data_IF_907467376369
#
_entry.id   IF_907467376369
#
_cell.length_a   1.000
_cell.length_b   1.000
_cell.length_c   1.000
_cell.angle_alpha   90.00
_cell.angle_beta   90.00
_cell.angle_gamma   90.00
#
_symmetry.space_group_name_H-M   'P 1'
#
loop_
_entity.id
_entity.type
_entity.pdbx_description
1 polymer ?
#
# COMPACT_ATOMS: atom_id res chain seq x y z
N UNK A 1 27.62 76.50 -53.47
CA UNK A 1 27.87 76.89 -51.88
C UNK A 1 27.23 76.40 -51.19
N UNK A 2 27.69 75.40 -50.41
CA UNK A 2 26.62 74.51 -49.16
C UNK A 2 26.14 75.22 -48.44
N UNK A 3 24.33 74.95 -47.92
CA UNK A 3 23.85 75.10 -46.92
C UNK A 3 23.62 73.55 -46.46
N UNK A 4 23.66 72.98 -45.16
CA UNK A 4 23.44 72.00 -44.95
C UNK A 4 22.02 72.08 -44.06
N UNK A 5 20.80 70.62 -44.19
CA UNK A 5 20.11 70.80 -42.90
C UNK A 5 19.30 69.70 -42.38
N UNK A 6 19.37 69.19 -41.17
CA UNK A 6 19.74 67.50 -41.03
C UNK A 6 17.81 67.76 -40.41
N UNK A 7 17.39 66.72 -40.99
CA UNK A 7 16.12 66.15 -40.69
C UNK A 7 16.45 64.71 -39.93
N UNK A 8 15.81 64.81 -38.66
CA UNK A 8 15.23 63.99 -37.82
C UNK A 8 13.91 62.97 -38.04
N UNK A 9 14.13 61.74 -38.43
CA UNK A 9 12.85 61.30 -38.46
C UNK A 9 12.98 59.89 -37.44
N UNK A 10 12.18 59.84 -36.60
CA UNK A 10 11.64 58.87 -35.80
C UNK A 10 10.28 57.75 -36.17
N UNK A 11 11.68 56.36 -35.91
CA UNK A 11 10.83 55.29 -36.23
C UNK A 11 10.26 54.97 -35.16
N UNK A 12 8.97 54.63 -35.59
CA UNK A 12 8.00 53.99 -34.87
C UNK A 12 7.85 52.75 -35.56
N UNK A 13 8.45 51.93 -34.09
CA UNK A 13 8.78 50.36 -34.44
C UNK A 13 7.82 49.31 -33.77
N UNK A 14 6.78 49.09 -34.70
CA UNK A 14 4.99 48.34 -34.43
C UNK A 14 4.96 47.48 -33.59
N UNK A 15 4.10 47.27 -33.07
CA UNK A 15 3.40 46.72 -31.66
C UNK A 15 3.05 45.51 -31.82
N UNK A 16 3.42 44.67 -32.56
CA UNK A 16 3.11 43.20 -33.37
C UNK A 16 3.78 42.51 -32.80
N UNK A 17 5.46 42.57 -32.53
CA UNK A 17 6.20 41.31 -32.54
C UNK A 17 5.91 40.57 -30.69
N UNK A 18 5.51 41.71 -29.92
CA UNK A 18 5.22 42.03 -28.68
C UNK A 18 3.86 40.65 -27.68
N UNK A 19 3.18 40.92 -28.56
CA UNK A 19 1.56 39.81 -28.22
C UNK A 19 1.72 38.16 -28.63
N UNK A 20 3.33 37.36 -29.37
CA UNK A 20 3.24 36.27 -29.53
C UNK A 20 4.15 35.80 -28.21
N UNK A 21 5.14 36.28 -27.92
CA UNK A 21 5.56 36.26 -26.93
C UNK A 21 5.17 35.72 -25.12
N UNK A 22 4.49 36.82 -25.31
CA UNK A 22 3.11 36.23 -24.30
C UNK A 22 2.42 35.11 -23.87
N UNK A 23 1.88 35.22 -25.15
CA UNK A 23 0.99 33.60 -25.57
C UNK A 23 1.79 32.25 -24.84
N UNK A 24 2.79 32.00 -25.33
CA UNK A 24 3.83 31.07 -24.95
C UNK A 24 3.80 30.78 -23.66
N UNK A 25 4.24 31.99 -22.80
CA UNK A 25 5.05 31.90 -21.64
C UNK A 25 3.79 31.78 -20.45
N UNK A 26 2.35 32.02 -20.68
CA UNK A 26 1.48 31.79 -20.21
C UNK A 26 0.52 30.17 -20.31
N UNK A 27 0.93 29.48 -21.49
CA UNK A 27 0.26 28.28 -21.90
C UNK A 27 1.29 27.54 -21.20
N UNK A 28 2.38 28.01 -20.57
CA UNK A 28 3.46 26.78 -19.69
C UNK A 28 3.10 27.30 -18.34
N UNK A 29 2.65 27.81 -18.02
CA UNK A 29 1.95 28.09 -16.41
C UNK A 29 0.86 27.63 -16.35
N UNK A 30 -0.24 26.92 -17.32
CA UNK A 30 -1.42 26.27 -17.23
C UNK A 30 -1.12 24.70 -16.72
N UNK A 31 -0.20 24.60 -17.24
CA UNK A 31 0.20 22.84 -17.15
C UNK A 31 0.69 22.53 -15.96
N UNK A 32 0.99 23.08 -14.72
CA UNK A 32 1.70 22.58 -13.49
C UNK A 32 0.27 22.60 -12.64
N UNK A 33 -0.16 21.76 -11.71
CA UNK A 33 -0.71 21.72 -10.72
C UNK A 33 -2.48 21.20 -11.30
N UNK A 34 -2.54 20.28 -12.22
CA UNK A 34 -3.54 19.13 -11.94
C UNK A 34 -3.04 18.63 -10.79
N UNK A 35 -3.72 19.06 -9.80
CA UNK A 35 -3.75 18.36 -8.64
C UNK A 35 -4.75 16.89 -8.88
N UNK A 36 -4.83 15.82 -9.60
CA UNK A 36 -5.41 14.84 -9.34
C UNK A 36 -6.48 14.83 -8.41
N UNK A 37 -7.85 15.43 -8.35
CA UNK A 37 -8.20 14.80 -6.69
C UNK A 37 -8.56 14.28 -7.38
N UNK A 38 -7.42 12.52 -6.50
CA UNK A 38 -7.88 11.75 -6.34
C UNK A 38 -9.73 11.34 -5.69
N UNK A 39 -10.84 10.86 -6.12
CA UNK A 39 -11.81 11.07 -5.31
C UNK A 39 -11.43 9.85 -4.23
N UNK A 40 -11.91 10.90 -3.12
CA UNK A 40 -11.42 9.60 -1.76
C UNK A 40 -12.47 8.94 -2.05
N UNK A 41 -12.30 7.61 -1.95
CA UNK A 41 -12.86 6.14 -1.69
C UNK A 41 -12.84 5.36 -0.43
N UNK A 42 -13.31 5.09 -0.27
CA UNK A 42 -13.79 4.76 1.86
C UNK A 42 -12.67 3.19 1.11
N UNK A 43 -11.95 2.94 2.18
CA UNK A 43 -11.62 1.25 1.71
C UNK A 43 -12.71 0.50 2.63
N UNK A 44 -13.49 0.68 3.50
CA UNK A 44 -14.62 -0.05 4.19
C UNK A 44 -15.18 0.23 5.32
N UNK A 45 -15.66 -0.56 5.89
CA UNK A 45 -16.65 -0.50 7.39
C UNK A 45 -16.26 -1.79 8.20
N UNK A 46 -14.84 -2.52 8.24
CA UNK A 46 -14.24 -3.42 8.65
C UNK A 46 -12.94 -3.85 8.56
N UNK A 47 -12.49 -4.68 9.71
CA UNK A 47 -11.07 -5.02 9.40
C UNK A 47 -10.67 -6.51 9.95
N UNK A 48 -10.69 -7.27 8.67
CA UNK A 48 -10.53 -8.68 9.12
C UNK A 48 -9.63 -9.13 8.74
N UNK A 49 -8.93 -10.48 9.16
CA UNK A 49 -7.59 -10.94 9.41
C UNK A 49 -7.49 -12.32 8.85
N UNK A 50 -6.49 -13.11 8.30
CA UNK A 50 -6.53 -14.45 7.78
C UNK A 50 -7.48 -14.59 6.46
N UNK A 51 -6.96 -15.56 5.71
CA UNK A 51 -8.26 -16.22 4.51
C UNK A 51 -8.66 -17.66 5.64
N UNK A 52 -10.03 -17.55 4.93
CA UNK A 52 -11.12 -18.38 5.43
C UNK A 52 -11.63 -18.23 6.92
N UNK A 53 -10.69 -17.35 7.86
CA UNK A 53 -10.97 -17.62 8.97
C UNK A 53 -12.03 -16.23 9.88
N UNK A 54 -11.20 -15.08 8.82
CA UNK A 54 -11.93 -13.74 8.61
C UNK A 54 -12.06 -12.87 10.28
N UNK A 55 -10.89 -13.83 10.92
CA UNK A 55 -10.59 -13.22 12.31
C UNK A 55 -11.16 -11.40 12.39
N UNK A 56 -12.36 -11.08 12.99
CA UNK A 56 -12.68 -8.82 13.20
C UNK A 56 -11.50 -8.96 14.10
N UNK A 57 -10.85 -7.59 13.84
CA UNK A 57 -9.89 -6.83 14.11
C UNK A 57 -10.62 -5.60 14.88
N UNK A 58 -10.52 -4.64 16.02
CA UNK A 58 -10.46 -3.54 16.19
C UNK A 58 -10.33 -2.10 15.53
N UNK A 59 -11.57 -1.97 15.52
CA UNK A 59 -11.84 -0.75 14.12
C UNK A 59 -10.87 0.57 15.35
N UNK A 60 -11.75 0.46 16.86
CA UNK A 60 -11.19 1.68 17.52
C UNK A 60 -10.28 1.45 18.56
N UNK A 61 -9.33 2.54 19.05
CA UNK A 61 -8.14 2.62 20.12
C UNK A 61 -9.02 2.01 21.23
N UNK A 62 -10.28 2.21 21.13
CA UNK A 62 -11.16 1.41 22.80
C UNK A 62 -11.75 0.34 22.56
N UNK A 63 -12.25 -0.50 21.17
CA UNK A 63 -12.15 -1.84 21.43
C UNK A 63 -11.18 -2.60 21.08
N UNK A 64 -9.76 -1.78 20.67
CA UNK A 64 -8.35 -2.43 21.15
C UNK A 64 -8.24 -3.28 22.31
N UNK A 65 -8.27 -2.05 22.99
CA UNK A 65 -8.15 -2.34 24.38
C UNK A 65 -8.75 -3.47 25.21
N UNK A 66 -10.57 -3.04 24.53
CA UNK A 66 -11.40 -4.06 25.33
C UNK A 66 -10.97 -5.55 24.57
N UNK A 67 -10.13 -5.74 23.79
CA UNK A 67 -9.73 -6.63 23.37
C UNK A 67 -8.62 -7.73 23.55
N UNK A 68 -8.09 -6.71 24.54
CA UNK A 68 -6.78 -6.98 25.18
C UNK A 68 -5.41 -6.21 24.60
N UNK A 69 -6.06 -5.70 23.47
CA UNK A 69 -4.75 -5.25 22.70
C UNK A 69 -3.79 -3.78 24.04
N UNK A 70 -2.52 -3.53 23.95
CA UNK A 70 -1.56 -3.00 24.98
C UNK A 70 -1.62 -1.61 24.13
N UNK A 71 -1.31 -0.27 24.50
CA UNK A 71 -1.21 0.81 23.92
C UNK A 71 0.38 0.96 24.05
N UNK A 72 1.37 0.43 23.21
CA UNK A 72 2.94 0.32 23.08
C UNK A 72 3.72 1.48 23.35
N UNK A 73 2.99 2.76 22.66
CA UNK A 73 3.19 4.62 23.21
C UNK A 73 2.98 4.69 24.21
N UNK A 74 2.03 4.35 24.94
CA UNK A 74 1.71 4.91 25.92
C UNK A 74 2.38 3.94 27.72
N UNK A 75 3.07 2.23 27.19
CA UNK A 75 3.66 1.84 28.05
C UNK A 75 5.41 2.58 27.55
N UNK A 76 5.82 2.35 26.39
CA UNK A 76 6.92 3.11 26.36
C UNK A 76 7.29 4.85 26.62
N UNK A 77 6.80 5.38 26.72
CA UNK A 77 6.32 6.79 26.62
C UNK A 77 6.58 7.28 24.90
N UNK A 78 6.42 6.81 24.10
CA UNK A 78 6.89 7.08 22.97
C UNK A 78 5.60 7.55 22.32
N UNK A 79 5.92 9.12 22.00
CA UNK A 79 5.22 9.81 21.59
C UNK A 79 4.15 9.10 19.98
N UNK A 80 3.40 10.41 20.39
CA UNK A 80 2.73 9.62 18.70
C UNK A 80 3.51 10.02 17.59
N UNK A 81 2.88 8.97 16.67
CA UNK A 81 3.69 8.61 15.18
C UNK A 81 2.94 10.12 14.45
N UNK A 82 3.43 10.54 13.74
CA UNK A 82 2.90 12.17 12.86
C UNK A 82 2.18 11.19 11.68
N UNK A 83 2.13 10.11 11.38
CA UNK A 83 1.85 9.81 10.30
C UNK A 83 0.96 8.15 10.38
N UNK A 84 1.08 8.23 11.71
CA UNK A 84 0.25 6.48 11.81
C UNK A 84 -0.23 6.87 12.94
N UNK A 85 -0.13 7.61 14.28
CA UNK A 85 -0.61 7.97 15.61
C UNK A 85 0.08 6.47 16.36
N UNK A 86 -1.04 6.18 17.28
CA UNK A 86 0.04 5.37 18.54
C UNK A 86 -0.44 4.13 18.26
N UNK A 87 0.82 3.91 18.69
CA UNK A 87 1.00 1.81 18.34
C UNK A 87 0.02 1.12 19.12
N UNK A 88 -0.46 0.32 18.95
CA UNK A 88 -0.87 -0.96 19.41
C UNK A 88 -0.67 -2.52 19.00
N UNK A 89 0.15 -2.79 19.85
CA UNK A 89 0.22 -4.57 19.92
C UNK A 89 -0.33 -5.32 20.85
N UNK A 90 -0.84 -6.61 20.22
CA UNK A 90 -1.78 -7.64 21.30
C UNK A 90 -0.81 -8.24 22.32
N UNK A 91 0.72 -8.48 22.50
CA UNK A 91 1.61 -8.81 23.27
C UNK A 91 2.21 -7.37 23.84
N UNK A 92 1.96 -7.14 25.08
CA UNK A 92 2.95 -6.11 26.18
C UNK A 92 3.82 -5.80 25.97
N UNK A 93 4.65 -6.73 25.32
CA UNK A 93 6.17 -6.29 25.11
C UNK A 93 6.33 -5.76 23.69
N UNK A 94 5.71 -5.91 23.03
CA UNK A 94 5.47 -5.30 21.19
C UNK A 94 4.72 -6.50 20.52
N UNK A 95 5.23 -6.48 18.99
CA UNK A 95 5.39 -7.72 17.89
C UNK A 95 5.93 -8.36 18.80
N UNK A 96 5.52 -10.15 18.60
CA UNK A 96 6.09 -11.21 18.55
C UNK A 96 5.86 -12.15 17.94
N UNK A 97 6.51 -13.19 17.68
CA UNK A 97 6.52 -14.24 16.35
C UNK A 97 5.23 -14.60 16.18
N UNK A 98 4.08 -15.20 17.57
CA UNK A 98 3.44 -15.19 17.64
C UNK A 98 1.97 -14.42 16.67
N UNK A 99 2.62 -13.19 17.74
CA UNK A 99 1.42 -12.26 17.00
C UNK A 99 2.53 -10.65 16.39
N UNK A 100 2.64 -10.99 15.29
CA UNK A 100 3.82 -9.87 14.34
C UNK A 100 2.61 -8.56 14.26
N UNK A 101 1.59 -8.55 13.89
CA UNK A 101 0.20 -7.58 13.44
C UNK A 101 0.36 -6.79 14.85
N UNK A 102 0.60 -5.18 14.19
CA UNK A 102 0.61 -3.86 15.06
C UNK A 102 -0.40 -3.27 14.27
N UNK A 103 -1.06 -2.55 15.24
CA UNK A 103 -2.12 -1.75 14.67
C UNK A 103 -2.17 -0.06 15.01
N UNK A 104 -2.35 0.46 14.24
CA UNK A 104 -2.20 2.53 14.77
C UNK A 104 -3.83 2.65 15.01
N UNK A 105 -3.54 3.81 15.93
CA UNK A 105 -4.82 4.33 15.70
C UNK A 105 -4.07 5.75 16.01
N UNK A 106 -5.30 7.11 15.42
CA UNK A 106 -5.01 8.35 15.80
C UNK A 106 -5.39 8.67 17.30
N UNK A 107 -5.67 9.44 17.44
CA UNK A 107 -5.34 10.89 18.59
C UNK A 107 -7.03 10.59 18.85
N UNK A 108 -7.75 10.67 18.33
CA UNK A 108 -9.22 10.43 18.08
C UNK A 108 -9.85 9.11 18.44
N UNK A 109 -8.65 7.79 18.32
CA UNK A 109 -9.08 6.82 18.79
C UNK A 109 -9.49 6.27 16.95
N UNK A 110 -9.39 6.38 15.93
CA UNK A 110 -9.44 5.89 14.74
C UNK A 110 -8.99 4.91 14.50
N UNK A 111 -8.99 3.98 13.89
CA UNK A 111 -7.66 2.72 13.32
C UNK A 111 -7.57 3.51 11.96
N UNK A 112 -5.92 4.04 12.03
CA UNK A 112 -4.90 4.62 11.22
C UNK A 112 -4.25 3.99 10.31
N UNK A 113 -3.72 2.53 10.45
CA UNK A 113 -2.47 1.51 10.19
C UNK A 113 -2.70 0.49 10.81
N UNK A 114 -1.67 -0.31 9.73
CA UNK A 114 -1.31 -1.26 10.36
C UNK A 114 0.50 -1.88 10.13
N UNK A 115 0.82 -2.33 11.02
CA UNK A 115 2.20 -2.51 10.51
C UNK A 115 2.41 -4.43 10.82
N UNK A 116 3.33 -4.99 10.04
CA UNK A 116 3.50 -6.71 10.00
C UNK A 116 5.05 -6.71 10.82
N UNK A 117 5.42 -7.10 11.52
CA UNK A 117 6.79 -7.95 11.69
C UNK A 117 7.10 -9.15 10.83
N UNK A 118 7.95 -8.98 10.48
CA UNK A 118 8.75 -10.59 9.76
C UNK A 118 9.84 -10.70 10.08
N UNK A 119 9.96 -12.04 10.86
CA UNK A 119 11.21 -12.71 12.11
C UNK A 119 11.75 -13.43 10.81
N UNK A 120 13.19 -13.05 10.69
CA UNK A 120 14.11 -13.65 9.93
C UNK A 120 15.35 -14.47 10.67
N UNK A 121 15.75 -14.91 11.44
CA UNK A 121 17.02 -15.18 12.38
C UNK A 121 17.74 -15.65 11.76
N UNK A 122 17.56 -16.66 10.21
CA UNK A 122 18.85 -16.95 9.17
C UNK A 122 18.79 -16.06 8.50
N UNK A 123 18.49 -14.77 8.44
CA UNK A 123 18.97 -13.86 7.15
C UNK A 123 18.76 -14.28 5.95
N UNK A 124 17.43 -14.87 5.17
CA UNK A 124 16.81 -15.45 4.30
C UNK A 124 15.81 -14.14 3.70
N UNK A 125 15.65 -13.34 4.71
CA UNK A 125 14.89 -11.61 3.82
C UNK A 125 16.16 -11.10 2.83
N UNK A 126 17.73 -10.55 3.17
CA UNK A 126 18.11 -10.54 2.55
C UNK A 126 18.49 -11.14 0.89
N UNK A 127 18.48 -11.74 0.98
CA UNK A 127 18.81 -13.14 0.36
C UNK A 127 17.84 -12.94 -0.75
N UNK A 128 16.48 -13.73 -0.78
CA UNK A 128 15.67 -13.56 -0.90
C UNK A 128 14.80 -12.00 -1.66
N UNK A 129 14.97 -11.23 -0.97
CA UNK A 129 14.28 -10.02 -0.81
C UNK A 129 15.23 -8.70 -0.78
N UNK A 130 16.42 -9.13 -1.26
CA UNK A 130 17.54 -7.99 -0.81
C UNK A 130 16.91 -6.53 -1.57
N UNK A 131 16.77 -6.52 -2.34
CA UNK A 131 15.71 -5.27 -3.41
C UNK A 131 14.58 -4.61 -2.57
N UNK A 132 14.20 -5.22 -1.97
CA UNK A 132 13.05 -4.53 -0.93
C UNK A 132 13.53 -3.95 -0.13
N UNK A 133 14.61 -4.63 0.56
CA UNK A 133 15.02 -4.51 1.74
C UNK A 133 15.63 -2.90 1.49
N UNK A 134 16.74 -2.74 0.12
CA UNK A 134 17.36 -1.75 -0.48
C UNK A 134 16.41 -0.35 -0.82
N UNK A 135 15.41 -1.09 -1.07
CA UNK A 135 14.19 0.02 -1.26
C UNK A 135 13.61 0.65 -0.63
N UNK A 136 13.97 0.19 0.74
CA UNK A 136 12.78 0.37 2.17
C UNK A 136 11.05 0.22 1.83
N UNK A 137 10.88 -0.95 1.33
CA UNK A 137 9.70 -1.66 1.16
C UNK A 137 9.52 -2.69 2.77
N UNK A 138 10.81 -3.45 2.81
CA UNK A 138 11.11 -4.14 3.92
C UNK A 138 12.45 -3.38 5.11
N UNK A 139 11.91 -2.67 5.73
CA UNK A 139 12.45 -1.71 6.66
C UNK A 139 12.88 -2.50 7.89
N UNK A 140 14.05 -2.56 7.89
CA UNK A 140 14.81 -3.32 9.03
C UNK A 140 14.75 -3.05 10.32
N UNK A 141 13.26 -3.51 11.10
CA UNK A 141 13.60 -3.25 12.39
C UNK A 141 14.44 -3.76 14.07
N UNK A 142 15.37 -4.66 13.75
CA UNK A 142 16.01 -5.37 14.06
C UNK A 142 16.74 -6.57 14.03
N UNK A 143 17.77 -6.80 14.52
CA UNK A 143 18.62 -7.88 14.10
C UNK A 143 17.44 -9.56 13.78
N UNK A 144 17.44 -9.40 12.10
CA UNK A 144 16.85 -10.94 11.83
C UNK A 144 15.43 -10.27 12.16
N UNK A 145 14.87 -8.98 11.77
CA UNK A 145 13.38 -8.50 11.49
C UNK A 145 13.02 -7.41 10.91
N UNK A 146 12.12 -7.40 10.45
CA UNK A 146 11.63 -6.59 8.95
C UNK A 146 10.09 -5.88 9.37
N UNK A 147 9.86 -4.95 8.69
CA UNK A 147 8.43 -4.63 8.72
C UNK A 147 8.05 -3.92 7.51
N UNK A 148 7.08 -3.99 7.21
CA UNK A 148 6.18 -3.35 6.30
C UNK A 148 4.91 -2.55 7.12
N UNK A 149 4.56 -1.59 6.82
CA UNK A 149 3.68 -0.48 7.60
C UNK A 149 2.92 0.12 6.59
N UNK A 150 1.47 0.06 6.75
CA UNK A 150 0.64 0.59 6.11
C UNK A 150 -0.51 1.80 6.75
N UNK A 151 -0.26 3.00 5.96
CA UNK A 151 -1.06 3.75 6.76
C UNK A 151 -2.63 4.05 5.85
N UNK A 152 -3.46 4.22 6.49
CA UNK A 152 -4.90 4.25 5.87
C UNK A 152 -5.58 5.51 5.97
N UNK A 153 -5.16 6.43 6.45
CA UNK A 153 -5.64 7.92 6.48
C UNK A 153 -4.69 9.07 6.50
N UNK A 154 -5.26 10.36 6.21
CA UNK A 154 -3.79 11.58 6.14
C UNK A 154 -3.11 11.95 7.36
N UNK A 155 -2.01 11.62 7.19
CA UNK A 155 -0.94 12.23 8.41
C UNK A 155 -1.94 13.20 9.84
N UNK A 156 -2.54 14.00 8.71
CA UNK A 156 -2.76 15.33 9.30
C UNK A 156 -3.71 14.57 10.83
N UNK A 157 -4.50 13.52 10.53
CA UNK A 157 -5.45 12.94 11.62
C UNK A 157 -4.36 12.45 13.30
N UNK A 158 -3.42 11.21 12.50
CA UNK A 158 -2.20 10.74 13.25
C UNK A 158 -2.51 11.17 14.81
N UNK A 159 -2.42 12.75 14.84
CA UNK A 159 -1.70 13.34 16.30
C UNK A 159 -2.94 14.40 16.44
N UNK A 160 -4.07 14.59 16.23
CA UNK A 160 -5.13 15.13 16.19
C UNK A 160 -6.34 14.08 16.41
N UNK A 161 -7.11 15.26 17.48
CA UNK A 161 -8.30 14.79 18.09
C UNK A 161 -9.59 15.07 16.52
N UNK A 162 -9.53 15.65 15.63
CA UNK A 162 -9.85 15.37 14.57
C UNK A 162 -10.47 13.83 13.92
N UNK A 163 -11.50 13.87 13.17
CA UNK A 163 -11.97 12.34 13.07
C UNK A 163 -12.29 12.32 11.34
N UNK A 164 -12.83 11.86 10.64
CA UNK A 164 -13.61 11.63 9.70
C UNK A 164 -14.02 10.37 9.78
N UNK A 165 -15.50 10.64 8.25
CA UNK A 165 -16.49 9.77 8.77
C UNK A 165 -16.55 7.94 8.25
N UNK A 166 -14.84 7.72 7.32
CA UNK A 166 -14.51 6.48 6.91
C UNK A 166 -14.13 5.93 8.32
N UNK A 167 -14.93 4.69 8.34
CA UNK A 167 -14.69 3.48 9.35
C UNK A 167 -12.89 2.96 9.45
N UNK A 168 -12.21 3.21 8.11
CA UNK A 168 -10.83 2.36 7.93
C UNK A 168 -10.29 3.15 7.77
N UNK A 169 -10.45 4.10 6.80
CA UNK A 169 -9.62 5.23 5.89
C UNK A 169 -9.81 5.63 4.04
N UNK A 170 -9.16 6.20 4.13
CA UNK A 170 -9.54 6.54 1.53
C UNK A 170 -7.89 6.29 1.44
N UNK A 171 -7.13 5.82 2.05
CA UNK A 171 -6.17 5.74 1.27
C UNK A 171 -4.86 4.34 1.62
N UNK A 172 -4.26 3.95 1.03
CA UNK A 172 -3.00 2.95 1.23
C UNK A 172 -1.92 3.71 1.09
N UNK A 173 -0.80 3.57 2.10
CA UNK A 173 0.76 4.31 2.13
C UNK A 173 1.61 3.28 2.40
N UNK A 174 2.15 2.49 2.10
CA UNK A 174 3.77 1.57 2.38
C UNK A 174 4.62 2.42 3.33
N UNK A 175 5.20 1.77 4.38
CA UNK A 175 6.35 2.66 5.25
C UNK A 175 5.88 4.14 4.99
N UNK A 176 4.75 4.52 5.53
CA UNK A 176 4.47 6.46 5.13
C UNK A 176 5.98 7.53 5.73
N UNK A 177 6.35 6.80 6.91
CA UNK A 177 7.49 7.40 7.58
C UNK A 177 8.75 7.66 6.71
N UNK A 178 8.94 6.95 5.79
CA UNK A 178 10.54 6.54 5.02
C UNK A 178 10.00 6.68 3.58
N UNK A 179 9.46 5.62 2.73
CA UNK A 179 9.23 5.73 1.11
C UNK A 179 7.95 6.91 0.98
N UNK A 180 6.68 6.44 1.93
CA UNK A 180 5.91 6.86 1.63
C UNK A 180 5.34 6.50 0.29
N UNK A 181 5.50 4.93 0.01
CA UNK A 181 4.73 4.53 -1.15
C UNK A 181 3.11 4.27 -1.74
N UNK A 182 2.80 5.53 -2.17
CA UNK A 182 0.98 4.91 -2.46
C UNK A 182 0.73 4.29 -3.28
N UNK A 183 -0.52 3.59 -2.61
CA UNK A 183 -1.37 2.24 -3.14
C UNK A 183 -2.73 2.81 -3.90
N UNK A 184 -2.82 2.49 -4.77
CA UNK A 184 -4.28 2.44 -5.74
C UNK A 184 -5.13 1.69 -4.44
N UNK A 185 -6.25 2.53 -4.57
CA UNK A 185 -7.62 1.96 -4.07
C UNK A 185 -9.13 1.73 -4.97
N UNK A 186 -8.32 2.45 -6.21
CA UNK A 186 -9.52 1.24 -7.12
C UNK A 186 -8.51 0.32 -8.51
N UNK A 187 -9.67 -0.20 -8.85
CA UNK A 187 -9.04 -0.97 -9.96
C UNK A 187 -8.44 -0.23 -11.25
N UNK A 188 -9.02 0.63 -11.32
CA UNK A 188 -8.86 1.95 -12.58
C UNK A 188 -7.29 2.18 -12.65
N UNK A 189 -7.27 2.99 -11.51
CA UNK A 189 -6.25 3.71 -10.73
C UNK A 189 -4.58 2.50 -10.74
N UNK A 190 -4.85 1.32 -10.25
CA UNK A 190 -4.38 0.28 -10.46
C UNK A 190 -3.77 -0.26 -11.83
N UNK A 191 -4.39 -0.37 -12.64
CA UNK A 191 -4.17 -0.24 -14.18
C UNK A 191 -3.70 0.99 -14.68
N UNK A 192 -4.13 2.22 -13.93
CA UNK A 192 -3.31 3.67 -14.75
C UNK A 192 -1.96 3.17 -14.39
N UNK A 193 -1.55 3.05 -12.78
CA UNK A 193 -0.24 2.49 -11.77
C UNK A 193 0.50 1.14 -12.25
N UNK A 194 -0.02 0.62 -13.84
CA UNK A 194 0.79 0.02 -14.21
C UNK A 194 0.79 -1.88 -13.36
N UNK A 195 0.03 -1.43 -12.77
CA UNK A 195 -0.61 -3.43 -11.57
C UNK A 195 -0.54 -4.36 -12.93
N UNK A 196 -0.43 -5.16 -12.26
CA UNK A 196 -0.80 -6.69 -13.30
C UNK A 196 -1.95 -7.49 -12.93
N UNK A 197 -3.01 -7.54 -13.61
CA UNK A 197 -4.02 -8.36 -13.15
C UNK A 197 -4.06 -9.56 -13.08
N UNK A 198 -4.03 -10.43 -11.92
CA UNK A 198 -3.71 -11.58 -11.57
C UNK A 198 -5.68 -12.48 -11.64
N UNK A 199 -5.33 -13.59 -11.01
CA UNK A 199 -6.76 -14.73 -10.72
C UNK A 199 -7.52 -14.32 -9.60
N UNK A 200 -8.65 -14.06 -9.56
CA UNK A 200 -10.10 -13.81 -8.71
C UNK A 200 -10.29 -15.25 -8.01
N UNK A 201 -10.52 -14.67 -6.78
CA UNK A 201 -10.58 -15.56 -5.03
C UNK A 201 -12.14 -15.22 -4.79
N UNK A 202 -13.48 -16.08 -4.78
CA UNK A 202 -14.27 -15.60 -4.51
C UNK A 202 -14.19 -15.12 -2.77
N UNK A 203 -14.70 -14.37 -2.38
CA UNK A 203 -14.30 -13.92 -0.35
C UNK A 203 -12.89 -12.97 -0.75
N UNK A 204 -11.69 -13.01 -1.84
CA UNK A 204 -10.70 -11.77 -2.04
C UNK A 204 -11.07 -10.90 -3.05
N UNK A 205 -11.64 -11.39 -4.38
CA UNK A 205 -11.40 -10.40 -5.63
C UNK A 205 -10.49 -10.56 -6.42
N UNK A 206 -10.36 -9.80 -7.23
CA UNK A 206 -9.20 -9.90 -8.03
C UNK A 206 -7.70 -9.64 -7.75
N UNK A 207 -6.67 -10.30 -7.55
CA UNK A 207 -5.86 -9.73 -7.44
C UNK A 207 -4.58 -9.08 -8.29
N UNK A 208 -3.74 -8.20 -7.47
CA UNK A 208 -3.32 -7.01 -8.54
C UNK A 208 -1.87 -7.06 -7.80
N UNK A 209 -0.56 -7.69 -8.80
CA UNK A 209 0.69 -7.34 -8.52
C UNK A 209 1.26 -6.18 -9.00
N UNK A 210 2.42 -6.11 -8.79
CA UNK A 210 3.31 -4.64 -9.08
C UNK A 210 5.00 -5.35 -8.98
N UNK A 211 5.58 -5.62 -9.82
CA UNK A 211 6.61 -5.47 -10.21
C UNK A 211 7.76 -4.84 -10.35
N UNK A 212 8.53 -4.51 -9.22
CA UNK A 212 9.27 -3.07 -8.99
C UNK A 212 10.36 -2.70 -10.12
N UNK A 213 10.62 -4.01 -11.35
CA UNK A 213 11.62 -3.89 -12.33
C UNK A 213 11.17 -3.86 -13.73
N UNK A 214 9.90 -4.49 -13.92
CA UNK A 214 9.24 -4.97 -14.76
C UNK A 214 7.85 -4.45 -15.26
N UNK A 215 7.35 -4.00 -14.37
CA UNK A 215 5.82 -3.80 -14.68
C UNK A 215 5.45 -2.56 -15.47
N UNK A 216 4.48 -3.64 -16.52
CA UNK A 216 3.15 -4.55 -16.01
C UNK A 216 3.84 -5.86 -15.86
N UNK A 217 4.63 -6.54 -16.57
CA UNK A 217 5.44 -7.59 -16.91
C UNK A 217 5.54 -7.88 -15.49
N UNK A 218 5.70 -9.41 -15.54
CA UNK A 218 6.38 -9.86 -14.02
C UNK A 218 7.64 -10.37 -14.19
N UNK A 219 8.59 -10.31 -13.65
CA UNK A 219 9.89 -10.80 -13.79
C UNK A 219 10.58 -12.29 -12.67
N UNK A 220 9.37 -12.59 -12.24
CA UNK A 220 9.49 -13.84 -11.65
C UNK A 220 10.52 -13.56 -10.79
N UNK A 221 10.85 -12.71 -10.20
CA UNK A 221 11.97 -12.97 -9.50
C UNK A 221 11.24 -11.56 -8.16
N UNK A 222 11.45 -12.67 -6.84
CA UNK A 222 11.10 -12.56 -5.36
C UNK A 222 11.20 -11.04 -4.75
N UNK A 223 12.55 -10.94 -5.46
CA UNK A 223 13.26 -9.63 -4.94
C UNK A 223 12.24 -7.85 -5.35
N UNK A 224 11.53 -8.53 -6.77
CA UNK A 224 10.93 -7.72 -7.52
C UNK A 224 9.80 -7.36 -7.29
N UNK A 225 8.94 -8.08 -6.56
CA UNK A 225 7.34 -8.28 -5.99
C UNK A 225 7.33 -7.42 -5.10
N UNK A 226 6.46 -6.68 -5.19
CA UNK A 226 6.13 -5.31 -4.27
C UNK A 226 5.37 -6.08 -2.99
N UNK A 227 5.79 -6.24 -1.91
CA UNK A 227 5.37 -7.01 -1.09
C UNK A 227 3.91 -6.67 -0.22
N UNK A 228 3.40 -6.38 -0.85
CA UNK A 228 1.87 -5.91 -0.22
C UNK A 228 0.97 -5.86 -2.02
N UNK A 229 0.31 -6.74 -1.75
CA UNK A 229 -0.68 -6.97 -3.03
C UNK A 229 -2.47 -6.81 -2.78
N UNK A 230 -2.43 -5.96 -3.88
CA UNK A 230 -3.75 -5.29 -3.54
C UNK A 230 -4.83 -6.44 -4.40
N UNK A 231 -6.49 -6.35 -3.50
CA UNK A 231 -7.34 -6.96 -3.88
C UNK A 231 -8.78 -6.47 -4.21
N UNK A 232 -9.12 -6.43 -5.58
CA UNK A 232 -10.41 -5.59 -6.29
C UNK A 232 -11.81 -6.47 -6.09
N UNK A 233 -12.62 -6.07 -5.76
CA UNK A 233 -13.51 -6.78 -5.80
C UNK A 233 -14.69 -6.42 -7.62
N UNK A 234 -15.31 -7.65 -7.95
CA UNK A 234 -16.08 -6.80 -9.27
C UNK A 234 -16.12 -5.47 -9.64
N UNK A 235 -16.51 -4.70 -8.34
CA UNK A 235 -16.87 -3.41 -8.81
C UNK A 235 -15.50 -2.38 -9.05
N UNK A 236 -14.87 -3.08 -8.39
CA UNK A 236 -13.22 -2.17 -9.01
C UNK A 236 -12.81 -1.20 -7.73
N UNK A 237 -13.64 -2.05 -6.52
CA UNK A 237 -13.20 -0.98 -5.33
C UNK A 237 -12.23 -2.42 -4.59
N UNK A 238 -11.07 -1.52 -3.85
CA UNK A 238 -10.29 -2.17 -2.91
C UNK A 238 -11.01 -3.22 -1.63
N UNK A 239 -10.88 -4.36 -1.74
CA UNK A 239 -11.17 -5.17 -1.32
C UNK A 239 -10.75 -5.72 0.49
N UNK A 240 -9.16 -6.19 -0.53
CA UNK A 240 -8.37 -6.68 1.00
C UNK A 240 -7.03 -6.51 0.00
N UNK A 241 -5.96 -6.01 1.27
CA UNK A 241 -4.90 -6.68 1.02
C UNK A 241 -4.27 -7.65 1.24
N UNK A 242 -2.68 -8.37 1.02
CA UNK A 242 -2.17 -9.51 1.08
C UNK A 242 -0.70 -8.83 1.42
N UNK A 243 0.21 -8.95 2.66
CA UNK A 243 1.62 -8.90 2.65
C UNK A 243 2.04 -10.35 2.21
N UNK A 244 2.91 -10.39 1.53
CA UNK A 244 3.97 -11.68 0.91
C UNK A 244 5.60 -11.35 1.48
N UNK A 245 5.54 -12.14 1.78
CA UNK A 245 7.30 -12.82 1.99
C UNK A 245 7.84 -13.70 1.82
N UNK A 246 9.02 -14.02 0.74
CA UNK A 246 9.43 -15.25 0.58
C UNK A 246 10.58 -16.10 1.58
N UNK A 247 9.96 -15.92 3.03
CA UNK A 247 10.74 -16.88 3.96
C UNK A 247 9.18 -16.99 4.52
N UNK A 248 9.41 -18.71 5.49
CA UNK A 248 8.17 -18.95 6.31
C UNK A 248 8.08 -18.74 7.43
N UNK A 249 6.89 -18.05 8.33
CA UNK A 249 6.58 -17.53 9.29
C UNK A 249 5.92 -17.96 10.02
N UNK A 250 5.10 -19.46 9.54
CA UNK A 250 4.58 -20.08 10.27
C UNK A 250 5.64 -21.26 11.00
N UNK A 251 4.83 -21.74 12.03
CA UNK A 251 5.16 -22.74 12.77
C UNK A 251 5.03 -24.17 12.15
N UNK A 252 4.96 -24.99 13.34
CA UNK A 252 4.51 -26.53 12.83
C UNK A 252 3.07 -27.02 13.45
N UNK A 253 2.76 -25.82 14.68
CA UNK A 253 1.32 -25.64 15.53
C UNK A 253 1.02 -25.17 15.01
N UNK A 254 0.97 -23.95 14.91
CA UNK A 254 0.77 -22.34 15.25
C UNK A 254 1.14 -21.73 13.85
N UNK A 255 -0.09 -20.78 13.15
CA UNK A 255 0.67 -20.13 11.89
C UNK A 255 1.25 -18.86 12.24
N UNK A 256 1.38 -18.21 13.83
CA UNK A 256 1.80 -17.01 13.85
C UNK A 256 0.98 -15.77 13.79
N UNK A 257 -0.25 -16.06 13.34
CA UNK A 257 -1.21 -14.89 12.78
C UNK A 257 -0.65 -14.65 10.95
N UNK A 258 0.12 -15.26 10.42
CA UNK A 258 0.07 -15.42 8.94
C UNK A 258 -0.87 -16.65 8.61
N UNK A 259 -0.89 -16.53 7.30
CA UNK A 259 -2.11 -18.09 6.43
C UNK A 259 -1.80 -19.09 7.42
N UNK A 260 -2.51 -20.15 7.37
CA UNK A 260 -2.25 -21.13 7.92
C UNK A 260 -1.15 -22.10 7.51
N UNK A 261 -1.14 -22.02 5.72
CA UNK A 261 -0.03 -22.53 4.87
C UNK A 261 0.49 -21.77 4.24
N UNK A 262 1.95 -22.23 4.58
CA UNK A 262 3.13 -21.11 3.66
C UNK A 262 2.67 -21.65 2.58
N UNK A 263 2.85 -20.92 1.43
CA UNK A 263 2.53 -21.37 -0.10
C UNK A 263 3.97 -21.93 -0.58
N UNK A 264 4.06 -23.28 -1.37
CA UNK A 264 4.90 -23.34 -2.15
C UNK A 264 4.39 -22.44 -3.74
N UNK A 265 5.94 -22.59 -4.54
CA UNK A 265 5.65 -21.85 -5.47
C UNK A 265 4.45 -21.81 -6.29
N UNK A 266 4.54 -23.02 -6.71
CA UNK A 266 3.00 -23.45 -7.44
C UNK A 266 2.18 -23.36 -7.36
N UNK A 267 1.91 -23.37 -5.75
CA UNK A 267 0.63 -23.02 -4.90
C UNK A 267 0.35 -21.06 -5.15
N UNK A 268 1.28 -20.56 -4.64
CA UNK A 268 1.63 -18.88 -5.16
C UNK A 268 1.31 -18.46 -6.71
N UNK A 269 1.42 -19.78 -7.61
CA UNK A 269 1.31 -18.91 -8.96
C UNK A 269 -0.30 -19.26 -9.39
N UNK A 270 -0.96 -19.75 -8.39
CA UNK A 270 -2.16 -19.59 -8.83
C UNK A 270 -2.92 -18.19 -8.60
N UNK A 271 -2.39 -17.66 -7.90
CA UNK A 271 -2.66 -16.40 -8.18
C UNK A 271 -2.43 -15.14 -9.30
N UNK A 272 -1.81 -15.91 -10.52
CA UNK A 272 -1.57 -15.39 -11.88
C UNK A 272 -2.55 -16.24 -12.69
N UNK A 273 -3.12 -15.39 -13.36
CA UNK A 273 -3.18 -15.91 -14.77
C UNK A 273 -2.46 -16.16 -15.59
N UNK A 274 -1.20 -16.35 -15.55
CA UNK A 274 0.06 -16.68 -16.43
C UNK A 274 0.42 -17.96 -16.11
N UNK A 275 1.07 -18.88 -17.43
CA UNK A 275 1.35 -20.20 -17.39
C UNK A 275 3.35 -19.89 -16.85
N UNK A 276 4.05 -19.16 -16.90
CA UNK A 276 5.61 -19.21 -16.80
C UNK A 276 5.85 -18.75 -15.42
N UNK A 277 4.45 -18.05 -14.92
CA UNK A 277 4.81 -17.67 -13.60
C UNK A 277 5.84 -18.64 -12.16
N UNK A 278 6.72 -18.03 -12.30
CA UNK A 278 7.62 -19.22 -11.00
C UNK A 278 8.27 -17.85 -10.42
N UNK A 279 8.69 -18.76 -8.86
CA UNK A 279 9.66 -18.02 -8.12
C UNK A 279 10.94 -18.92 -7.94
N UNK A 280 12.08 -18.85 -8.70
CA UNK A 280 13.02 -20.37 -8.70
C UNK A 280 13.77 -20.52 -7.48
N UNK A 281 14.02 -19.21 -7.12
CA UNK A 281 14.64 -19.03 -6.10
C UNK A 281 13.86 -19.10 -4.36
N UNK A 282 12.57 -19.33 -4.27
CA UNK A 282 11.68 -19.05 -3.38
C UNK A 282 11.14 -20.26 -3.37
N UNK A 283 11.27 -21.41 -1.82
CA UNK A 283 10.72 -22.51 -1.78
C UNK A 283 8.97 -22.56 -1.18
N UNK A 284 9.08 -21.22 -0.28
CA UNK A 284 7.80 -20.88 0.61
C UNK A 284 7.26 -19.59 0.57
N UNK A 285 6.14 -18.98 0.28
CA UNK A 285 5.66 -17.67 0.63
C UNK A 285 4.93 -17.65 1.66
N UNK A 286 4.86 -16.79 2.78
CA UNK A 286 4.62 -16.57 3.60
C UNK A 286 3.32 -15.50 3.41
N UNK A 287 1.99 -15.41 3.67
CA UNK A 287 0.85 -14.41 3.42
C UNK A 287 0.02 -13.95 4.38
N UNK A 288 -0.55 -12.71 4.47
CA UNK A 288 -1.33 -12.66 5.56
C UNK A 288 -2.19 -11.41 5.02
N UNK A 289 -3.48 -11.73 5.07
CA UNK A 289 -4.89 -11.43 4.11
C UNK A 289 -5.18 -10.14 5.46
N UNK A 290 -5.36 -9.06 5.09
CA UNK A 290 -6.42 -7.99 5.46
C UNK A 290 -7.54 -7.68 4.39
N UNK A 291 -8.75 -7.46 5.11
CA UNK A 291 -10.44 -7.11 4.58
C UNK A 291 -11.15 -6.11 4.98
N UNK A 292 -11.02 -5.38 4.06
CA UNK A 292 -11.48 -3.85 4.19
C UNK A 292 -13.28 -3.79 4.08
N UNK A 293 -14.08 -4.83 3.67
CA UNK A 293 -15.12 -4.97 3.03
C UNK A 293 -15.77 -6.35 3.62
N UNK A 294 -16.86 -6.51 3.81
CA UNK A 294 -17.54 -7.75 3.48
C UNK A 294 -17.27 -8.53 2.04
N UNK A 295 -17.03 -10.24 3.29
CA UNK A 295 -16.20 -11.00 2.32
C UNK A 295 -16.95 -11.31 0.88
N UNK A 296 -18.27 -11.59 1.12
CA UNK A 296 -19.51 -11.94 0.63
C UNK A 296 -19.80 -11.05 -1.15
N UNK A 297 -19.39 -9.62 -0.53
CA UNK A 297 -19.32 -9.01 -1.71
C UNK A 297 -17.93 -8.99 -2.72
N UNK A 298 -17.06 -9.64 -2.43
CA UNK A 298 -15.42 -9.75 -3.00
C UNK A 298 -16.28 -11.44 -4.37
N UNK A 299 -17.42 -10.97 -5.21
CA UNK A 299 -17.37 -12.05 -6.02
C UNK A 299 -16.37 -11.56 -7.21
N UNK A 300 -16.31 -13.09 -8.19
CA UNK A 300 -15.46 -12.78 -9.50
C UNK A 300 -16.59 -12.72 -10.89
N UNK A 301 -16.33 -12.36 -11.82
CA UNK A 301 -16.88 -12.45 -12.72
C UNK A 301 -17.77 -13.49 -13.28
N UNK A 302 -18.70 -13.56 -14.29
CA UNK A 302 -18.88 -14.86 -14.44
C UNK A 302 -19.76 -15.87 -13.07
N UNK A 303 -20.15 -15.50 -12.21
CA UNK A 303 -19.82 -16.89 -10.82
C UNK A 303 -18.47 -17.62 -11.09
N UNK A 304 -17.32 -17.26 -11.80
CA UNK A 304 -15.82 -18.21 -11.56
C UNK A 304 -15.86 -18.02 -10.15
N UNK A 305 -15.49 -19.36 -9.31
CA UNK A 305 -15.32 -19.13 -7.85
C UNK A 305 -14.06 -18.82 -7.25
N UNK A 306 -13.27 -19.59 -8.59
CA UNK A 306 -11.63 -19.34 -8.44
C UNK A 306 -10.68 -19.40 -9.44
N UNK A 307 -9.72 -18.58 -9.37
CA UNK A 307 -9.15 -18.77 -11.14
C UNK A 307 -8.46 -17.48 -11.82
N UNK A 308 -8.45 -17.90 -13.10
CA UNK A 308 -8.54 -16.70 -14.33
C UNK A 308 -9.99 -16.10 -14.86
N UNK A 309 -10.92 -15.97 -14.25
CA UNK A 309 -12.17 -15.61 -14.47
C UNK A 309 -12.33 -14.45 -15.44
N UNK A 310 -12.85 -15.00 -17.00
CA UNK A 310 -13.19 -13.88 -17.68
C UNK A 310 -13.35 -12.70 -18.03
#
# INVERSE_FOLDING_TARGET
SLSVSVSVSVLVVSQEEKMMKIACVVLVALLGLSHASYSRVSLGDRFLRDYTVYTPMPLTAKDALSQGWTNRSAVTGDHCNSNLGYMFSYDSSGPTQNHPLVLFYTAAGQLSGSQVTIYDPKGKVPELQGNLVNQGFLEKSGDGEYTITLAYRDSSLACSFASNNEAIGDRLIINPDTIAYPLPVTEDEAIANKFTKGACFYGMGYHYFFDLSTAPEMSWDAENLLPVVLMFNNTGHIQATFYTVAVKQQGVTNSHWWEPIALPNALMCQNWCDSECTFPSVSFWSTMHTYFQDIDLATCANDCQTGCCP
#
